data_IF_593915870125
#
_entry.id   IF_593915870125
#
_cell.length_a   1.000
_cell.length_b   1.000
_cell.length_c   1.000
_cell.angle_alpha   90.00
_cell.angle_beta   90.00
_cell.angle_gamma   90.00
#
_symmetry.space_group_name_H-M   'P 1'
#
loop_
_entity.id
_entity.type
_entity.pdbx_description
1 polymer ?
#
# COMPACT_ATOMS: atom_id res chain seq x y z
N UNK A 1 9.25 38.63 -26.82
CA UNK A 1 8.72 37.53 -25.97
C UNK A 1 7.21 38.62 -24.73
N UNK A 2 6.17 38.56 -25.10
CA UNK A 2 5.90 39.20 -23.96
C UNK A 2 5.91 38.85 -22.48
N UNK A 3 5.87 39.32 -21.50
CA UNK A 3 5.66 38.83 -20.03
C UNK A 3 5.00 37.80 -19.72
N UNK A 4 4.02 37.87 -20.15
CA UNK A 4 2.82 37.26 -19.87
C UNK A 4 2.78 35.61 -20.61
N UNK A 5 3.83 35.69 -21.45
CA UNK A 5 3.76 34.74 -22.25
C UNK A 5 4.97 33.68 -21.29
N UNK A 6 6.32 34.57 -20.96
CA UNK A 6 7.57 34.11 -19.80
C UNK A 6 6.43 33.32 -18.63
N UNK A 7 5.48 34.23 -17.90
CA UNK A 7 4.82 33.93 -16.72
C UNK A 7 4.30 32.43 -17.12
N UNK A 8 3.34 32.24 -18.10
CA UNK A 8 2.35 31.11 -18.64
C UNK A 8 3.57 29.42 -18.57
N UNK A 9 4.72 29.77 -19.52
CA UNK A 9 5.40 28.90 -19.64
C UNK A 9 6.27 28.80 -17.92
N UNK A 10 6.00 29.38 -16.68
CA UNK A 10 6.78 28.98 -15.73
C UNK A 10 5.56 27.73 -15.27
N UNK A 11 4.24 28.79 -14.97
CA UNK A 11 3.55 27.94 -14.54
C UNK A 11 3.54 26.31 -15.18
N UNK A 12 3.17 26.39 -16.06
CA UNK A 12 3.24 24.94 -17.22
C UNK A 12 3.94 24.39 -16.57
N UNK A 13 5.67 24.43 -16.42
CA UNK A 13 6.70 23.47 -16.06
C UNK A 13 6.20 23.59 -14.69
N UNK A 14 6.01 24.09 -13.68
CA UNK A 14 5.38 23.94 -12.23
C UNK A 14 4.55 23.01 -12.20
N UNK A 15 3.06 23.32 -12.86
CA UNK A 15 2.40 22.12 -13.11
C UNK A 15 3.06 20.98 -13.09
N UNK A 16 3.28 20.88 -14.63
CA UNK A 16 4.00 19.49 -15.18
C UNK A 16 5.25 19.08 -14.21
N UNK A 17 6.12 19.77 -13.38
CA UNK A 17 6.81 19.26 -12.59
C UNK A 17 5.66 18.52 -11.43
N UNK A 18 5.04 18.94 -10.90
CA UNK A 18 3.49 18.63 -9.84
C UNK A 18 3.15 17.56 -10.17
N UNK A 19 2.97 17.42 -11.68
CA UNK A 19 2.06 16.24 -11.95
C UNK A 19 3.21 15.11 -12.00
N UNK A 20 4.67 15.46 -12.68
CA UNK A 20 5.33 14.00 -12.49
C UNK A 20 5.58 13.58 -11.48
N UNK A 21 5.45 14.81 -10.13
CA UNK A 21 6.15 14.08 -8.91
C UNK A 21 4.81 13.43 -8.42
N UNK A 22 3.88 13.99 -8.44
CA UNK A 22 2.58 13.89 -7.65
C UNK A 22 1.14 13.07 -8.38
N UNK A 23 1.74 13.45 -9.72
CA UNK A 23 0.43 12.94 -10.07
C UNK A 23 -0.47 11.27 -10.59
N UNK A 24 -0.88 10.75 -11.22
CA UNK A 24 -1.94 9.88 -11.42
C UNK A 24 -1.10 8.49 -11.41
N UNK A 25 0.27 8.59 -12.33
CA UNK A 25 1.47 7.60 -12.35
C UNK A 25 2.39 7.60 -11.44
N UNK A 26 2.01 8.14 -10.06
CA UNK A 26 3.28 8.32 -9.26
C UNK A 26 3.36 7.61 -8.33
N UNK A 27 4.06 8.26 -7.58
CA UNK A 27 5.04 7.55 -6.16
C UNK A 27 3.87 6.62 -5.64
N UNK A 28 2.82 7.22 -5.19
CA UNK A 28 1.68 6.27 -4.71
C UNK A 28 1.54 4.76 -5.11
N UNK A 29 1.34 4.66 -6.65
CA UNK A 29 1.28 3.22 -6.85
C UNK A 29 2.40 2.81 -6.94
N UNK A 30 3.85 2.81 -6.86
CA UNK A 30 5.00 2.32 -6.95
C UNK A 30 4.81 1.82 -5.51
N UNK A 31 4.45 2.91 -4.41
CA UNK A 31 4.49 2.19 -2.86
C UNK A 31 3.08 1.51 -2.27
N UNK A 32 2.15 1.18 -2.71
CA UNK A 32 1.86 0.19 -2.80
C UNK A 32 1.98 -1.02 -3.49
N UNK A 33 2.35 -1.08 -4.51
CA UNK A 33 3.51 -1.99 -5.15
C UNK A 33 4.49 -2.72 -4.04
N UNK A 34 5.12 -1.71 -3.64
CA UNK A 34 6.36 -2.10 -2.12
C UNK A 34 5.74 -2.85 -1.35
N UNK A 35 4.26 -2.00 -0.88
CA UNK A 35 3.50 -2.74 0.68
C UNK A 35 3.22 -4.27 -0.02
N UNK A 36 2.50 -4.70 -0.97
CA UNK A 36 1.87 -5.39 -1.43
C UNK A 36 3.38 -6.59 -1.68
N UNK A 37 4.51 -6.39 -2.47
CA UNK A 37 5.74 -7.51 -2.47
C UNK A 37 6.21 -7.63 -0.76
N UNK A 38 6.33 -6.64 0.04
CA UNK A 38 6.81 -6.91 1.37
C UNK A 38 6.13 -7.97 2.12
N UNK A 39 4.13 -7.68 2.48
CA UNK A 39 3.06 -7.99 2.64
C UNK A 39 3.09 -9.27 2.06
N UNK A 40 3.30 -9.76 0.82
CA UNK A 40 4.04 -11.15 0.13
C UNK A 40 5.02 -11.77 0.69
N UNK A 41 5.91 -10.99 1.19
CA UNK A 41 6.85 -12.03 1.91
C UNK A 41 6.60 -12.40 3.25
N UNK A 42 6.18 -11.14 4.04
CA UNK A 42 5.82 -11.93 5.02
C UNK A 42 4.73 -12.96 5.64
N UNK A 43 3.76 -13.29 4.39
CA UNK A 43 2.98 -14.40 4.15
C UNK A 43 3.80 -15.41 4.04
N UNK A 44 5.09 -15.33 3.12
CA UNK A 44 5.48 -16.53 2.60
C UNK A 44 6.40 -17.00 3.59
N UNK A 45 7.05 -16.12 4.50
CA UNK A 45 7.66 -16.03 5.41
C UNK A 45 7.29 -16.81 6.76
N UNK A 46 5.86 -17.13 6.55
CA UNK A 46 4.88 -17.84 7.81
C UNK A 46 4.67 -19.14 6.99
N UNK A 47 4.65 -19.38 6.15
CA UNK A 47 4.25 -20.73 5.44
C UNK A 47 2.83 -21.07 5.56
N UNK A 48 2.00 -19.96 5.43
CA UNK A 48 0.81 -19.84 5.64
C UNK A 48 -0.08 -19.88 4.07
N UNK A 49 -1.30 -20.64 3.95
CA UNK A 49 -2.43 -20.77 2.87
C UNK A 49 -2.76 -19.62 2.65
N UNK A 50 -2.26 -18.63 2.70
CA UNK A 50 -2.94 -16.76 2.78
C UNK A 50 -2.52 -16.60 1.47
N UNK A 51 -3.38 -16.04 1.40
CA UNK A 51 -3.16 -14.40 -0.34
C UNK A 51 -3.39 -13.15 0.35
N UNK A 52 -2.53 -12.30 -0.01
CA UNK A 52 -2.86 -10.96 0.31
C UNK A 52 -2.62 -10.16 -0.77
N UNK A 53 -3.18 -8.87 -0.90
CA UNK A 53 -3.83 -7.55 -1.93
C UNK A 53 -3.99 -6.57 -1.09
N UNK A 54 -3.43 -5.90 -1.71
CA UNK A 54 -3.65 -4.26 -1.19
C UNK A 54 -4.76 -4.01 -2.12
N UNK A 55 -5.91 -3.14 -1.59
CA UNK A 55 -6.92 -2.12 -2.02
C UNK A 55 -5.74 -0.88 -2.49
N UNK A 56 -6.60 -0.53 -3.93
CA UNK A 56 -5.91 0.35 -4.80
C UNK A 56 -6.72 1.26 -4.79
N UNK A 57 -6.41 2.20 -3.40
CA UNK A 57 -6.97 3.36 -3.31
C UNK A 57 -5.77 3.86 -2.49
N UNK A 58 -5.55 4.65 -2.28
CA UNK A 58 -4.00 5.47 -2.61
C UNK A 58 -4.07 5.89 -0.66
N UNK A 59 -5.11 6.29 -0.01
CA UNK A 59 -5.77 6.77 0.81
C UNK A 59 -5.93 5.60 1.73
N UNK A 60 -6.29 4.52 1.09
CA UNK A 60 -7.05 3.02 2.07
C UNK A 60 -5.59 2.31 2.04
N UNK A 61 -4.59 2.55 2.53
CA UNK A 61 -3.86 1.44 2.57
C UNK A 61 -3.62 0.06 3.24
N UNK A 62 -4.45 -0.38 2.83
CA UNK A 62 -5.59 -1.47 3.61
C UNK A 62 -5.25 -2.94 3.11
N UNK A 63 -4.12 -4.19 3.41
CA UNK A 63 -4.14 -5.03 3.05
C UNK A 63 -5.40 -6.06 3.77
N UNK A 64 -5.80 -6.74 2.31
CA UNK A 64 -6.96 -7.66 1.88
C UNK A 64 -6.45 -9.12 2.14
N UNK A 65 -6.87 -10.07 3.37
CA UNK A 65 -6.22 -11.01 2.97
C UNK A 65 -7.50 -12.09 3.05
N UNK A 66 -6.98 -13.17 2.25
CA UNK A 66 -7.53 -14.49 2.01
C UNK A 66 -7.10 -15.64 2.12
N UNK A 67 -7.95 -16.77 2.37
CA UNK A 67 -7.05 -18.19 2.68
C UNK A 67 -8.13 -18.47 3.65
N UNK A 68 -8.06 -20.36 4.40
CA UNK A 68 -8.63 -20.76 5.33
C UNK A 68 -7.04 -20.97 6.12
N UNK A 69 -7.31 -20.29 7.22
CA UNK A 69 -6.23 -20.32 8.71
C UNK A 69 -7.40 -20.75 9.54
N UNK A 70 -6.70 -21.01 10.54
CA UNK A 70 -7.43 -20.68 12.08
C UNK A 70 -7.17 -19.86 12.99
N UNK A 71 -7.97 -19.70 13.64
CA UNK A 71 -8.10 -18.25 14.30
C UNK A 71 -6.44 -17.76 15.12
N UNK A 72 -5.58 -18.96 15.45
CA UNK A 72 -4.75 -18.54 16.21
C UNK A 72 -3.40 -18.12 15.04
N UNK A 73 -3.93 -18.82 13.81
CA UNK A 73 -2.76 -18.27 13.06
C UNK A 73 -3.01 -16.69 12.26
N UNK A 74 -4.15 -16.63 12.41
CA UNK A 74 -4.87 -15.40 12.08
C UNK A 74 -4.83 -13.73 13.39
N UNK A 75 -5.25 -14.29 14.53
CA UNK A 75 -5.11 -13.22 15.30
C UNK A 75 -3.62 -13.71 16.42
N UNK A 76 -3.57 -14.72 16.21
CA UNK A 76 -2.00 -14.83 16.90
C UNK A 76 -2.52 -15.29 18.46
N UNK A 77 -1.57 -14.83 19.95
CA UNK A 77 -2.25 -14.86 21.59
C UNK A 77 -1.13 -13.83 21.65
N UNK A 78 -1.19 -13.50 22.74
CA UNK A 78 -0.41 -12.40 23.55
C UNK A 78 0.79 -12.86 24.15
N UNK A 79 1.90 -11.58 22.86
CA UNK A 79 3.14 -11.64 23.21
C UNK A 79 3.61 -12.54 21.22
N UNK A 80 2.40 -13.52 20.84
CA UNK A 80 3.17 -13.54 19.67
C UNK A 80 2.04 -13.22 18.63
N UNK A 81 2.57 -12.32 17.81
CA UNK A 81 0.91 -11.53 16.76
C UNK A 81 0.94 -12.66 15.63
N UNK A 82 -0.74 -13.24 15.38
CA UNK A 82 -0.38 -13.97 14.08
C UNK A 82 -0.32 -13.16 13.06
N UNK A 83 -0.97 -14.05 11.79
CA UNK A 83 -0.27 -12.97 10.39
C UNK A 83 -1.45 -11.30 10.20
N UNK A 84 -1.84 -10.99 10.97
CA UNK A 84 -2.66 -9.51 11.10
C UNK A 84 -1.78 -8.97 11.58
N UNK A 85 -1.35 -9.43 12.68
CA UNK A 85 -0.66 -8.62 13.52
C UNK A 85 0.60 -7.84 12.84
N UNK A 86 1.57 -9.14 12.19
CA UNK A 86 2.62 -8.91 11.15
C UNK A 86 2.33 -7.94 10.10
N UNK A 87 1.27 -8.10 9.63
CA UNK A 87 1.26 -7.59 8.30
C UNK A 87 1.11 -5.99 8.58
N UNK A 88 -0.05 -5.80 9.47
CA UNK A 88 -0.29 -4.71 10.03
C UNK A 88 1.20 -3.65 11.09
N UNK A 89 2.16 -4.57 11.19
CA UNK A 89 3.53 -4.13 11.62
C UNK A 89 4.35 -3.34 10.54
N UNK A 90 3.29 -3.98 9.22
CA UNK A 90 4.65 -3.41 7.84
C UNK A 90 4.27 -1.85 8.08
N UNK A 91 5.49 -1.02 8.24
CA UNK A 91 5.42 0.24 7.82
C UNK A 91 4.62 1.00 6.68
N UNK A 92 3.47 1.97 6.99
CA UNK A 92 2.66 2.37 6.07
C UNK A 92 1.05 1.86 5.34
N UNK A 93 1.40 0.37 6.05
CA UNK A 93 -0.08 0.04 6.16
C UNK A 93 -0.98 0.00 7.11
N UNK A 94 -2.23 0.59 6.86
CA UNK A 94 -3.34 1.13 7.68
C UNK A 94 -4.10 0.21 8.16
N UNK A 95 -4.46 -0.81 7.88
CA UNK A 95 -4.95 -1.78 8.12
C UNK A 95 -4.69 -3.25 7.73
N UNK A 96 -5.45 -4.49 8.35
CA UNK A 96 -6.09 -5.26 7.67
C UNK A 96 -7.12 -5.49 7.37
N UNK A 97 -8.02 -6.55 6.62
CA UNK A 97 -9.18 -7.19 6.82
C UNK A 97 -9.26 -8.34 5.96
N UNK A 98 -9.65 -9.34 6.48
CA UNK A 98 -10.34 -10.64 5.61
C UNK A 98 -10.99 -10.56 3.85
N UNK A 99 -11.04 -10.88 3.03
CA UNK A 99 -12.11 -11.40 1.97
C UNK A 99 -13.45 -11.81 2.67
N UNK A 100 -14.40 -11.29 2.50
CA UNK A 100 -15.78 -11.71 2.93
C UNK A 100 -16.09 -11.16 4.33
N UNK A 101 -15.30 -10.44 4.91
CA UNK A 101 -15.37 -9.55 6.24
C UNK A 101 -16.82 -8.12 5.74
#
# INVERSE_FOLDING_TARGET
>A
MSRSVKFLIGLAVALLSGWIGHGPLGQGESFIDQLDAQAKAVVRANELPVQVRFERDPLSRRAILSGHIDRFQREGMEGFPGIDGRVAAIPGVSGVRWEGE
#
